data_IF_913223074146
#
_entry.id   IF_913223074146
#
_cell.length_a   1.000
_cell.length_b   1.000
_cell.length_c   1.000
_cell.angle_alpha   90.00
_cell.angle_beta   90.00
_cell.angle_gamma   90.00
#
_symmetry.space_group_name_H-M   'P 1'
#
loop_
_entity.id
_entity.type
_entity.pdbx_description
1 polymer ?
#
# COMPACT_ATOMS: atom_id res chain seq x y z
N UNK A 1 -1.87 4.44 -28.96
CA UNK A 1 -0.82 4.72 -28.30
C UNK A 1 -0.98 6.33 -28.28
N UNK A 2 -0.82 6.80 -27.45
CA UNK A 2 -0.63 8.22 -27.00
C UNK A 2 0.58 8.41 -25.60
N UNK A 3 1.67 9.61 -25.85
CA UNK A 3 2.72 9.95 -25.32
C UNK A 3 2.38 11.10 -24.36
N UNK A 4 2.69 11.10 -23.14
CA UNK A 4 2.48 12.27 -22.11
C UNK A 4 4.51 12.42 -21.70
N UNK A 5 4.40 13.66 -21.76
CA UNK A 5 5.66 13.92 -21.51
C UNK A 5 5.32 14.60 -19.97
N UNK A 6 5.84 14.18 -18.75
CA UNK A 6 6.06 15.14 -17.36
C UNK A 6 7.30 15.67 -17.24
N UNK A 7 7.08 17.51 -17.08
CA UNK A 7 8.51 18.09 -16.51
C UNK A 7 9.13 17.34 -15.33
N UNK A 8 8.86 16.52 -14.26
CA UNK A 8 8.86 15.90 -13.60
C UNK A 8 8.58 14.31 -12.92
N UNK A 9 9.92 13.38 -12.96
CA UNK A 9 9.27 12.20 -12.92
C UNK A 9 8.54 11.70 -12.01
N UNK A 10 8.27 12.26 -10.95
CA UNK A 10 7.28 11.93 -9.84
C UNK A 10 5.92 12.28 -10.49
N UNK A 11 5.72 13.46 -11.36
CA UNK A 11 4.42 13.41 -11.57
C UNK A 11 4.13 12.38 -12.63
N UNK A 12 4.75 12.07 -13.56
CA UNK A 12 4.63 10.18 -14.01
C UNK A 12 4.00 9.13 -13.28
N UNK A 13 5.16 9.39 -12.04
CA UNK A 13 4.53 7.75 -11.40
C UNK A 13 3.06 8.07 -10.50
N UNK A 14 3.06 9.70 -10.24
CA UNK A 14 1.60 9.81 -9.45
C UNK A 14 0.10 9.69 -10.55
N UNK A 15 0.65 10.05 -11.66
CA UNK A 15 -0.15 9.61 -13.12
C UNK A 15 -0.51 8.00 -13.24
N UNK A 16 0.49 7.49 -13.25
CA UNK A 16 0.71 6.00 -13.22
C UNK A 16 -0.13 5.03 -11.87
N UNK A 17 -0.05 5.89 -11.06
CA UNK A 17 -0.68 5.21 -10.06
C UNK A 17 -2.58 5.26 -9.47
N UNK A 18 -2.73 6.57 -10.10
CA UNK A 18 -3.84 7.14 -10.41
C UNK A 18 -4.65 6.93 -11.04
N UNK A 19 -4.23 6.68 -12.35
CA UNK A 19 -4.92 6.08 -13.50
C UNK A 19 -4.88 4.82 -14.41
N UNK A 20 -3.97 4.32 -14.12
CA UNK A 20 -3.75 3.07 -14.34
C UNK A 20 -4.69 1.81 -14.23
N UNK A 21 -5.31 1.53 -14.98
CA UNK A 21 -6.27 0.48 -15.18
C UNK A 21 -7.92 1.22 -15.02
N UNK A 22 -7.95 2.55 -15.38
CA UNK A 22 -9.20 3.33 -14.97
C UNK A 22 -10.17 3.69 -16.59
N UNK A 23 -11.41 3.19 -16.40
CA UNK A 23 -12.33 3.66 -17.49
C UNK A 23 -13.11 4.71 -18.16
N UNK A 24 -11.74 5.62 -18.59
CA UNK A 24 -11.85 6.98 -18.88
C UNK A 24 -13.34 6.54 -20.73
N UNK A 25 -13.17 5.77 -21.25
CA UNK A 25 -14.27 5.95 -22.73
C UNK A 25 -14.98 5.11 -22.31
N UNK A 26 -15.35 4.11 -21.27
CA UNK A 26 -16.88 3.03 -21.18
C UNK A 26 -15.95 1.73 -21.72
N UNK A 27 -15.44 1.78 -22.67
CA UNK A 27 -14.61 0.47 -23.27
C UNK A 27 -13.55 -0.23 -22.94
N UNK A 28 -12.60 -0.16 -22.37
CA UNK A 28 -11.53 -0.61 -21.77
C UNK A 28 -10.84 0.37 -20.97
N UNK A 29 -10.02 -0.51 -20.14
CA UNK A 29 -9.55 0.56 -18.82
C UNK A 29 -8.14 0.75 -19.30
N UNK A 30 -7.52 1.94 -19.14
CA UNK A 30 -6.08 2.43 -19.47
C UNK A 30 -5.38 1.78 -18.71
N UNK A 31 -4.32 1.30 -19.53
CA UNK A 31 -2.63 0.98 -19.24
C UNK A 31 -1.84 1.99 -19.32
N UNK A 32 -1.00 2.51 -18.57
CA UNK A 32 -0.04 2.88 -18.62
C UNK A 32 1.19 2.61 -18.44
N UNK A 33 2.30 3.01 -18.93
CA UNK A 33 3.61 2.17 -19.09
C UNK A 33 4.56 3.53 -19.01
N UNK A 34 5.68 3.18 -18.36
CA UNK A 34 6.75 4.53 -18.13
C UNK A 34 7.89 4.24 -18.96
N UNK A 35 8.10 5.27 -19.83
CA UNK A 35 9.23 5.58 -20.70
C UNK A 35 10.16 5.98 -20.25
N UNK A 36 11.53 5.20 -20.27
CA UNK A 36 12.54 6.06 -19.89
C UNK A 36 13.73 6.19 -20.56
N UNK A 37 13.62 6.82 -21.44
CA UNK A 37 15.10 6.81 -22.73
C UNK A 37 16.24 6.71 -21.96
N UNK A 38 17.28 5.74 -21.89
CA UNK A 38 18.86 5.36 -22.18
C UNK A 38 19.44 6.39 -21.22
N UNK A 39 19.21 7.32 -20.77
CA UNK A 39 19.63 8.44 -19.89
C UNK A 39 19.14 8.19 -18.89
N UNK A 40 19.52 6.83 -17.75
CA UNK A 40 19.90 6.74 -16.46
C UNK A 40 20.73 7.82 -16.11
N UNK A 41 20.11 9.10 -15.88
CA UNK A 41 21.21 10.63 -15.39
C UNK A 41 20.55 10.60 -13.90
N UNK A 42 20.92 9.94 -13.16
CA UNK A 42 21.30 9.64 -11.76
C UNK A 42 19.87 10.16 -10.80
N UNK A 43 19.63 9.30 -9.73
CA UNK A 43 18.72 9.52 -9.07
C UNK A 43 18.27 8.29 -8.48
N UNK A 44 18.68 6.90 -8.75
CA UNK A 44 18.68 5.97 -7.45
C UNK A 44 19.04 7.01 -6.43
N UNK A 45 18.75 7.61 -5.58
CA UNK A 45 18.95 8.51 -4.10
C UNK A 45 19.86 7.06 -3.67
N UNK A 46 21.17 6.75 -3.33
CA UNK A 46 21.62 5.62 -2.90
C UNK A 46 21.27 6.83 -1.31
N UNK A 47 20.11 6.25 -0.34
CA UNK A 47 20.01 6.81 0.61
C UNK A 47 21.29 6.83 1.45
N UNK A 48 21.69 7.59 2.22
CA UNK A 48 22.78 7.67 2.86
C UNK A 48 23.55 5.95 3.38
N UNK A 49 24.79 5.49 3.43
CA UNK A 49 24.62 4.20 3.83
C UNK A 49 24.24 3.64 4.87
N UNK A 50 23.53 2.75 5.34
CA UNK A 50 23.00 2.30 6.22
C UNK A 50 24.09 2.40 7.48
N UNK A 51 23.78 3.38 8.61
CA UNK A 51 24.77 3.76 9.46
C UNK A 51 24.66 2.29 10.52
N UNK A 52 25.18 1.52 10.53
CA UNK A 52 25.26 0.09 10.91
C UNK A 52 24.53 0.13 12.95
N UNK A 53 23.37 -0.46 13.25
CA UNK A 53 23.12 0.16 14.40
C UNK A 53 23.57 -0.47 15.59
N UNK A 54 23.69 0.05 16.76
CA UNK A 54 24.23 0.03 17.94
C UNK A 54 24.34 -2.10 18.19
N UNK A 55 22.94 -2.60 18.35
CA UNK A 55 22.93 -3.97 17.78
C UNK A 55 24.38 -4.63 16.80
N UNK A 56 24.08 -4.34 16.22
CA UNK A 56 25.33 -4.52 14.64
C UNK A 56 26.62 -4.86 15.13
N UNK A 57 26.94 -3.79 16.12
CA UNK A 57 28.41 -3.62 16.96
C UNK A 57 28.76 -4.31 18.00
N UNK A 58 27.85 -4.60 18.84
CA UNK A 58 27.40 -5.47 19.91
C UNK A 58 26.93 -7.34 19.38
N UNK A 59 26.71 -7.55 18.58
CA UNK A 59 26.57 -8.78 17.92
C UNK A 59 27.79 -8.74 16.88
N UNK A 60 28.64 -10.20 17.03
CA UNK A 60 29.11 -10.32 16.09
C UNK A 60 28.99 -10.13 14.57
N UNK A 61 29.95 -9.74 13.92
CA UNK A 61 29.52 -9.22 12.16
C UNK A 61 29.74 -10.99 11.63
N UNK A 62 28.48 -11.48 11.70
CA UNK A 62 28.68 -12.71 10.78
C UNK A 62 28.43 -12.39 8.96
N UNK A 63 29.46 -12.73 8.25
CA UNK A 63 29.41 -12.31 7.01
C UNK A 63 28.32 -12.94 6.24
N UNK A 64 27.67 -11.83 5.62
CA UNK A 64 26.53 -12.38 5.04
C UNK A 64 26.47 -10.93 3.39
N UNK A 65 27.65 -12.02 2.18
CA UNK A 65 27.49 -11.92 1.10
C UNK A 65 26.19 -11.21 0.84
N UNK A 66 25.63 -10.46 -0.36
CA UNK A 66 24.37 -9.97 -0.55
C UNK A 66 24.63 -11.22 -2.35
N UNK A 67 24.04 -12.39 -1.91
CA UNK A 67 23.25 -13.87 -3.08
C UNK A 67 21.83 -12.80 -3.78
N UNK A 68 22.00 -12.80 -4.90
CA UNK A 68 21.26 -12.40 -5.65
C UNK A 68 20.31 -13.55 -6.08
N UNK A 69 19.04 -13.66 -6.10
CA UNK A 69 18.51 -14.66 -6.71
C UNK A 69 17.14 -14.16 -7.16
N UNK A 70 17.05 -14.07 -8.48
CA UNK A 70 15.55 -13.75 -9.26
C UNK A 70 15.02 -15.05 -9.13
N UNK A 71 13.77 -15.19 -9.58
CA UNK A 71 12.43 -16.43 -9.33
C UNK A 71 11.74 -16.36 -8.50
N UNK A 72 10.19 -15.77 -8.68
CA UNK A 72 9.44 -16.77 -9.99
C UNK A 72 8.55 -17.57 -9.09
N UNK A 73 7.49 -17.41 -8.42
CA UNK A 73 6.18 -18.30 -8.89
C UNK A 73 4.81 -17.24 -8.26
N UNK A 74 4.33 -17.02 -9.57
CA UNK A 74 2.70 -16.70 -9.68
C UNK A 74 2.19 -17.87 -9.62
N UNK A 75 1.23 -18.39 -8.60
CA UNK A 75 -0.02 -18.61 -8.28
C UNK A 75 -1.21 -18.51 -9.28
N UNK A 76 -1.11 -18.83 -10.49
CA UNK A 76 -2.44 -18.90 -11.21
C UNK A 76 -3.41 -19.67 -10.70
N UNK A 77 -4.51 -18.71 -10.40
CA UNK A 77 -6.45 -19.73 -10.52
C UNK A 77 -6.93 -19.18 -12.20
N UNK A 78 -7.44 -20.43 -12.34
CA UNK A 78 -8.45 -19.69 -13.52
C UNK A 78 -9.81 -19.72 -13.22
N UNK A 79 -10.11 -18.61 -12.66
CA UNK A 79 -11.70 -18.02 -12.68
C UNK A 79 -12.80 -18.59 -14.24
N UNK A 80 -13.00 -19.66 -13.49
CA UNK A 80 -13.97 -20.98 -14.88
C UNK A 80 -15.24 -19.64 -15.06
N UNK A 81 -15.68 -19.10 -16.98
CA UNK A 81 -16.76 -18.18 -17.04
C UNK A 81 -17.75 -19.55 -16.98
N UNK A 82 -18.56 -19.17 -16.09
CA UNK A 82 -20.12 -20.02 -16.16
C UNK A 82 -20.72 -18.31 -17.44
N UNK A 83 -21.16 -19.45 -18.47
CA UNK A 83 -22.03 -18.48 -19.10
C UNK A 83 -23.32 -19.27 -18.73
N UNK A 84 -24.39 -17.93 -18.82
CA UNK A 84 -25.72 -18.65 -18.36
C UNK A 84 -26.67 -18.13 -19.78
N UNK A 85 -26.96 -18.26 -20.41
CA UNK A 85 -28.55 -18.67 -21.54
C UNK A 85 -28.92 -17.35 -21.09
N UNK A 86 -29.33 -16.67 -21.55
CA UNK A 86 -30.53 -15.48 -21.81
C UNK A 86 -32.11 -16.54 -22.12
N UNK A 87 -33.01 -16.11 -21.42
CA UNK A 87 -34.45 -16.57 -21.47
C UNK A 87 -35.00 -14.81 -21.85
N UNK A 88 -35.23 -15.08 -22.96
CA UNK A 88 -36.04 -13.95 -23.49
C UNK A 88 -37.77 -13.84 -22.49
N UNK A 89 -38.16 -13.14 -21.81
CA UNK A 89 -39.40 -13.13 -21.28
C UNK A 89 -40.35 -12.00 -21.82
N UNK A 90 -40.94 -12.24 -22.46
CA UNK A 90 -41.84 -11.10 -22.98
C UNK A 90 -42.52 -10.14 -21.47
N UNK A 91 -42.74 -9.15 -21.71
CA UNK A 91 -43.73 -8.53 -20.24
C UNK A 91 -45.12 -8.08 -21.17
N UNK A 92 -45.67 -8.35 -19.84
CA UNK A 92 -47.37 -7.87 -20.29
C UNK A 92 -47.24 -6.32 -19.66
N UNK A 93 -48.69 -5.94 -20.67
CA UNK A 93 -48.97 -3.84 -20.53
C UNK A 93 -48.86 -3.91 -19.05
N UNK A 94 -47.96 -2.94 -18.37
CA UNK A 94 -47.94 -1.61 -17.80
C UNK A 94 -49.34 -1.41 -16.89
N UNK A 95 -49.41 -2.31 -15.99
CA UNK A 95 -50.15 -1.49 -14.61
C UNK A 95 -49.08 -0.33 -13.58
N UNK A 96 -49.12 0.89 -13.44
CA UNK A 96 -48.63 1.23 -13.22
C UNK A 96 -48.91 1.11 -11.40
N UNK A 97 -47.35 0.76 -11.02
CA UNK A 97 -47.92 0.43 -9.10
C UNK A 97 -47.08 1.34 -8.98
N UNK A 98 -47.15 2.58 -8.18
CA UNK A 98 -46.68 3.91 -7.15
C UNK A 98 -45.46 3.17 -6.35
N UNK A 99 -43.61 3.28 -6.66
CA UNK A 99 -42.68 2.12 -6.19
C UNK A 99 -42.83 3.77 -5.15
N UNK A 100 -42.32 3.23 -3.64
CA UNK A 100 -42.05 3.74 -2.77
C UNK A 100 -40.65 4.48 -3.04
N UNK A 101 -40.17 5.45 -1.83
CA UNK A 101 -38.97 6.11 -2.08
C UNK A 101 -37.94 5.26 -1.89
N UNK A 102 -36.82 4.60 -2.68
CA UNK A 102 -35.87 4.11 -2.29
C UNK A 102 -35.13 4.63 -1.33
N UNK A 103 -34.57 4.48 0.08
CA UNK A 103 -33.95 5.08 1.22
C UNK A 103 -32.57 4.73 0.61
N UNK A 104 -31.68 5.44 0.26
CA UNK A 104 -30.38 5.26 -0.49
C UNK A 104 -29.69 5.11 1.46
N UNK A 105 -28.64 4.11 1.18
CA UNK A 105 -28.01 4.18 1.94
C UNK A 105 -26.98 4.60 2.30
N UNK A 106 -26.57 5.63 2.87
CA UNK A 106 -25.56 6.57 3.18
C UNK A 106 -24.14 5.30 3.36
N UNK A 107 -23.38 5.22 2.25
CA UNK A 107 -22.43 4.24 2.63
C UNK A 107 -21.43 5.16 3.98
N UNK A 108 -21.23 3.85 5.07
CA UNK A 108 -20.53 4.81 6.19
C UNK A 108 -19.00 4.93 5.43
N UNK A 109 -18.52 5.72 5.68
CA UNK A 109 -17.06 6.41 5.15
C UNK A 109 -16.37 5.53 6.00
N UNK A 110 -14.86 4.81 5.62
CA UNK A 110 -14.06 4.83 6.53
C UNK A 110 -13.64 5.35 7.80
N UNK A 111 -14.67 4.65 8.37
CA UNK A 111 -14.13 4.95 10.21
C UNK A 111 -13.18 5.16 10.22
N UNK A 112 -12.75 6.43 10.92
CA UNK A 112 -11.15 6.97 11.08
C UNK A 112 -10.87 6.68 12.14
N UNK A 113 -9.66 5.75 11.97
CA UNK A 113 -9.04 5.52 13.10
C UNK A 113 -8.37 6.94 13.96
N UNK A 114 -8.82 6.97 14.88
CA UNK A 114 -8.42 7.95 16.21
C UNK A 114 -7.26 7.90 16.71
N UNK A 115 -5.72 8.70 16.00
CA UNK A 115 -4.37 8.59 16.02
C UNK A 115 -4.50 8.76 17.73
N UNK A 116 -3.71 7.81 18.02
CA UNK A 116 -3.42 7.99 19.59
C UNK A 116 -2.63 9.34 19.51
N UNK A 117 -2.59 9.73 20.38
CA UNK A 117 -1.79 11.20 20.80
C UNK A 117 -0.75 11.17 20.97
N UNK A 118 0.49 11.70 20.22
CA UNK A 118 1.63 11.69 20.33
C UNK A 118 2.30 11.97 21.71
N UNK A 119 3.07 11.09 21.97
CA UNK A 119 3.08 10.37 23.45
C UNK A 119 4.41 12.29 23.72
N UNK A 120 4.20 12.98 24.82
CA UNK A 120 4.52 14.31 25.85
C UNK A 120 6.12 13.24 25.87
N UNK A 121 6.82 14.51 25.96
CA UNK A 121 8.58 14.64 25.73
C UNK A 121 8.51 13.99 27.78
N UNK A 122 8.00 14.37 28.64
CA UNK A 122 7.53 14.26 30.08
C UNK A 122 7.17 12.91 30.18
N UNK A 123 6.10 12.09 29.12
CA UNK A 123 5.65 10.76 29.41
C UNK A 123 6.82 10.06 28.67
N UNK A 124 7.99 10.45 28.47
CA UNK A 124 9.32 9.78 27.74
C UNK A 124 10.17 9.15 28.67
N UNK A 125 10.36 10.61 29.25
CA UNK A 125 11.40 10.42 30.61
C UNK A 125 10.96 10.00 31.69
N UNK A 126 9.38 9.96 32.06
CA UNK A 126 9.05 8.69 33.49
C UNK A 126 9.65 7.04 32.67
N UNK A 127 9.01 6.96 31.31
CA UNK A 127 8.48 5.58 30.65
C UNK A 127 10.38 5.29 30.86
N UNK A 128 11.29 6.17 30.73
CA UNK A 128 12.91 5.56 30.35
C UNK A 128 13.91 5.89 32.29
N UNK A 129 12.80 6.36 33.08
CA UNK A 129 12.60 6.53 34.73
C UNK A 129 12.62 5.25 35.34
N UNK A 130 11.04 4.89 34.76
CA UNK A 130 10.62 3.43 35.21
C UNK A 130 11.44 2.48 34.63
N UNK A 131 12.44 2.50 33.55
CA UNK A 131 12.96 1.33 33.03
C UNK A 131 14.62 1.14 33.94
N UNK A 132 14.97 2.07 34.19
CA UNK A 132 15.89 2.55 35.01
C UNK A 132 15.95 1.88 36.27
N UNK A 133 15.08 2.09 36.83
CA UNK A 133 14.45 1.64 38.57
C UNK A 133 14.48 0.68 38.66
N UNK A 134 13.63 -0.28 37.58
CA UNK A 134 13.37 -1.90 37.65
C UNK A 134 14.86 -2.51 36.67
N UNK A 135 15.51 -1.97 35.94
CA UNK A 135 17.13 -2.57 36.04
C UNK A 135 17.50 -2.41 37.17
N UNK A 136 17.93 -1.95 37.92
CA UNK A 136 18.43 -1.57 39.22
C UNK A 136 18.24 -2.78 40.17
N UNK A 137 16.72 -2.63 40.59
CA UNK A 137 16.10 -3.52 41.38
C UNK A 137 16.18 -5.53 40.64
N UNK A 138 16.31 -5.60 39.43
CA UNK A 138 16.64 -6.55 38.97
C UNK A 138 18.10 -7.67 39.40
N UNK A 139 19.15 -6.77 39.39
CA UNK A 139 20.50 -6.43 39.72
C UNK A 139 20.75 -6.97 41.21
N UNK A 140 19.84 -6.98 42.15
CA UNK A 140 20.00 -7.15 43.38
C UNK A 140 19.13 -8.34 44.25
N UNK A 141 18.76 -9.35 43.17
CA UNK A 141 17.98 -10.52 43.48
C UNK A 141 18.81 -12.16 43.26
N UNK A 142 19.96 -11.40 42.77
CA UNK A 142 20.93 -12.49 41.90
C UNK A 142 22.11 -12.93 42.70
N UNK A 143 22.33 -12.91 44.14
CA UNK A 143 23.60 -13.51 45.04
C UNK A 143 22.99 -14.66 45.34
#
# INVERSE_FOLDING_TARGET
>A
MAVVSFARPSDAMLAKQKYDGKVVDGRRPLKIELITEGTQLYGAQTGPPPTPSLLNRIGNPAKTQPSAANGVTSTIFPHAQKARSQMQIVPPPNAAIPVPPRRIRQKKGPKRIKKRAAITIDQLDKEMEDYRAAADMSGLTGI
#
